data_IF_567758519203
#
_entry.id   IF_567758519203
#
_cell.length_a   1.000
_cell.length_b   1.000
_cell.length_c   1.000
_cell.angle_alpha   90.00
_cell.angle_beta   90.00
_cell.angle_gamma   90.00
#
_symmetry.space_group_name_H-M   'P 1'
#
loop_
_entity.id
_entity.type
_entity.pdbx_description
1 polymer ?
#
# COMPACT_ATOMS: atom_id res chain seq x y z
N UNK A 1 -28.84 -76.37 20.12
CA UNK A 1 -28.45 -75.11 19.77
C UNK A 1 -27.96 -73.62 20.58
N UNK A 2 -26.65 -73.90 20.28
CA UNK A 2 -25.43 -73.08 21.11
C UNK A 2 -25.64 -72.00 21.07
N UNK A 3 -25.57 -71.25 22.10
CA UNK A 3 -25.09 -69.34 22.58
C UNK A 3 -24.13 -68.86 21.52
N UNK A 4 -24.32 -67.99 21.49
CA UNK A 4 -23.03 -66.70 21.02
C UNK A 4 -23.49 -65.46 21.17
N UNK A 5 -23.35 -64.54 22.23
CA UNK A 5 -23.68 -63.17 22.15
C UNK A 5 -22.45 -62.56 20.91
N UNK A 6 -22.48 -61.71 20.44
CA UNK A 6 -21.76 -60.95 19.69
C UNK A 6 -21.75 -58.95 20.19
N UNK A 7 -20.63 -58.98 20.54
CA UNK A 7 -20.85 -56.97 20.95
C UNK A 7 -20.78 -56.34 20.14
N UNK A 8 -21.48 -54.94 19.78
CA UNK A 8 -21.07 -53.98 18.91
C UNK A 8 -19.54 -53.78 18.70
N UNK A 9 -19.08 -53.90 17.30
CA UNK A 9 -17.55 -53.35 16.76
C UNK A 9 -18.00 -52.23 16.36
N UNK A 10 -16.57 -51.59 17.58
CA UNK A 10 -16.39 -49.84 17.84
C UNK A 10 -15.62 -50.37 16.33
N UNK A 11 -16.12 -49.39 14.94
CA UNK A 11 -15.86 -48.71 14.24
C UNK A 11 -14.89 -47.59 14.65
N UNK A 12 -13.50 -48.23 14.34
CA UNK A 12 -12.24 -47.35 14.96
C UNK A 12 -12.43 -46.33 13.74
N UNK A 13 -12.91 -45.59 13.72
CA UNK A 13 -12.29 -43.97 13.09
C UNK A 13 -10.53 -43.92 13.20
N UNK A 14 -9.89 -44.53 12.49
CA UNK A 14 -8.53 -44.40 11.82
C UNK A 14 -8.75 -42.82 11.29
N UNK A 15 -8.58 -42.06 12.29
CA UNK A 15 -7.62 -40.65 12.24
C UNK A 15 -6.64 -40.48 10.91
N UNK A 16 -6.63 -40.36 9.68
CA UNK A 16 -5.78 -40.39 8.59
C UNK A 16 -4.80 -39.64 9.56
N UNK A 17 -3.73 -39.93 9.73
CA UNK A 17 -2.51 -39.52 9.96
C UNK A 17 -1.94 -38.79 8.66
N UNK A 18 -2.58 -37.29 8.42
CA UNK A 18 -2.05 -36.59 7.07
C UNK A 18 -1.01 -37.11 7.09
N UNK A 19 -0.19 -37.64 5.48
CA UNK A 19 1.39 -37.45 5.30
C UNK A 19 2.18 -36.74 5.80
N UNK A 20 3.29 -36.76 6.46
CA UNK A 20 3.82 -35.80 6.61
C UNK A 20 4.55 -34.92 5.40
N UNK A 21 4.65 -33.57 5.45
CA UNK A 21 5.02 -32.26 4.46
C UNK A 21 6.10 -32.68 4.09
N UNK A 22 6.59 -32.96 2.66
CA UNK A 22 7.51 -32.87 1.99
C UNK A 22 7.83 -31.71 1.07
N UNK A 23 9.24 -31.56 1.79
CA UNK A 23 9.83 -30.01 1.05
C UNK A 23 10.16 -30.64 0.31
N UNK A 24 9.92 -29.85 -0.80
CA UNK A 24 10.27 -29.45 -2.41
C UNK A 24 11.15 -28.33 -2.99
N UNK A 25 12.18 -29.18 -2.76
CA UNK A 25 13.47 -28.30 -3.43
C UNK A 25 13.33 -27.52 -4.62
N UNK A 26 12.40 -28.12 -5.59
CA UNK A 26 12.26 -27.43 -6.97
C UNK A 26 11.35 -26.10 -6.65
N UNK A 27 10.24 -26.00 -5.71
CA UNK A 27 9.43 -24.81 -5.52
C UNK A 27 10.15 -23.72 -4.67
N UNK A 28 11.25 -24.48 -3.71
CA UNK A 28 12.42 -23.47 -3.16
C UNK A 28 13.17 -22.57 -4.05
N UNK A 29 13.49 -22.80 -5.18
CA UNK A 29 13.83 -22.34 -6.55
C UNK A 29 13.52 -21.69 -7.20
N UNK A 30 12.28 -21.76 -7.69
CA UNK A 30 11.20 -21.35 -8.03
C UNK A 30 10.95 -19.95 -7.55
N UNK A 31 10.52 -19.93 -6.05
CA UNK A 31 10.58 -18.97 -5.28
C UNK A 31 11.77 -18.09 -4.80
N UNK A 32 12.60 -18.30 -4.60
CA UNK A 32 13.85 -17.51 -4.94
C UNK A 32 13.97 -17.14 -5.89
N UNK A 33 13.94 -17.71 -7.32
CA UNK A 33 13.64 -16.84 -8.84
C UNK A 33 12.71 -15.82 -9.01
N UNK A 34 11.82 -16.27 -8.79
CA UNK A 34 10.07 -15.48 -8.60
C UNK A 34 10.94 -14.14 -7.62
N UNK A 35 10.91 -14.29 -6.65
CA UNK A 35 11.71 -13.27 -5.29
C UNK A 35 12.30 -12.25 -6.39
N UNK A 36 13.78 -13.00 -7.01
CA UNK A 36 14.77 -12.07 -7.87
C UNK A 36 14.19 -11.46 -8.75
N UNK A 37 13.29 -11.83 -9.08
CA UNK A 37 12.28 -11.11 -10.66
C UNK A 37 11.42 -10.07 -10.22
N UNK A 38 10.16 -10.28 -9.31
CA UNK A 38 9.74 -10.27 -8.36
C UNK A 38 10.74 -8.11 -7.50
N UNK A 39 11.31 -8.49 -7.03
CA UNK A 39 12.25 -7.31 -6.82
C UNK A 39 12.29 -6.52 -7.65
N UNK A 40 13.10 -7.00 -8.57
CA UNK A 40 13.48 -6.48 -9.97
C UNK A 40 12.48 -5.31 -10.58
N UNK A 41 11.29 -5.94 -11.30
CA UNK A 41 10.11 -5.24 -11.30
C UNK A 41 9.54 -4.51 -10.64
N UNK A 42 9.79 -5.04 -9.91
CA UNK A 42 8.91 -4.11 -8.97
C UNK A 42 9.62 -2.70 -8.08
N UNK A 43 11.10 -2.86 -7.92
CA UNK A 43 11.73 -1.91 -7.69
C UNK A 43 11.79 -0.85 -9.12
N UNK A 44 11.81 -1.68 -10.01
CA UNK A 44 11.88 -0.21 -11.43
C UNK A 44 10.19 0.32 -11.72
N UNK A 45 9.11 -0.86 -10.77
CA UNK A 45 8.07 0.41 -10.62
C UNK A 45 7.74 1.46 -9.79
N UNK A 46 8.50 1.15 -8.57
CA UNK A 46 8.64 2.34 -7.65
C UNK A 46 9.32 3.67 -7.92
N UNK A 47 10.22 2.76 -8.90
CA UNK A 47 11.22 4.24 -9.34
C UNK A 47 10.78 4.98 -10.44
N UNK A 48 9.67 4.29 -11.44
CA UNK A 48 8.66 4.68 -12.38
C UNK A 48 7.99 5.63 -11.95
N UNK A 49 7.20 5.14 -10.58
CA UNK A 49 6.45 6.10 -9.90
C UNK A 49 6.87 6.98 -8.97
N UNK A 50 7.95 7.36 -8.52
CA UNK A 50 8.49 7.96 -7.86
C UNK A 50 8.80 9.09 -8.84
N UNK A 51 9.55 8.79 -10.47
CA UNK A 51 9.82 9.94 -11.81
C UNK A 51 8.45 10.67 -12.02
N UNK A 52 7.72 9.93 -12.44
CA UNK A 52 6.00 10.10 -12.85
C UNK A 52 5.09 11.50 -11.66
N UNK A 53 5.46 10.68 -10.75
CA UNK A 53 5.12 11.80 -9.45
C UNK A 53 5.49 12.99 -8.80
N UNK A 54 7.02 12.74 -8.89
CA UNK A 54 7.65 13.86 -9.01
C UNK A 54 8.33 14.56 -10.30
N UNK A 55 7.89 14.53 -11.19
CA UNK A 55 7.44 14.94 -12.59
C UNK A 55 6.22 16.00 -13.02
N UNK A 56 5.29 15.42 -12.23
CA UNK A 56 3.72 15.87 -12.16
C UNK A 56 3.94 16.90 -11.03
N UNK A 57 4.76 16.85 -10.04
CA UNK A 57 4.75 17.84 -8.93
C UNK A 57 5.48 18.64 -9.32
N UNK A 58 6.59 18.70 -9.77
CA UNK A 58 7.19 19.94 -10.34
C UNK A 58 6.38 21.00 -11.68
N UNK A 59 6.02 20.25 -12.05
CA UNK A 59 5.02 20.73 -13.15
C UNK A 59 3.81 21.90 -12.61
N UNK A 60 3.39 21.23 -10.88
CA UNK A 60 2.31 22.34 -10.53
C UNK A 60 3.09 23.12 -9.35
N UNK A 61 4.54 23.10 -9.39
CA UNK A 61 5.34 23.94 -8.77
C UNK A 61 5.40 25.09 -9.73
N UNK A 62 5.72 24.66 -10.99
CA UNK A 62 5.79 26.00 -12.07
C UNK A 62 4.47 26.87 -12.62
N UNK A 63 3.30 26.04 -12.30
CA UNK A 63 1.90 26.30 -12.92
C UNK A 63 0.98 26.41 -11.89
N UNK A 64 0.95 26.81 -10.82
CA UNK A 64 -0.18 26.58 -9.72
C UNK A 64 -1.71 26.66 -9.78
N UNK A 65 -1.81 27.49 -10.96
CA UNK A 65 -3.02 27.50 -11.42
C UNK A 65 -3.74 26.16 -12.04
N UNK A 66 -2.97 25.43 -11.98
CA UNK A 66 -3.43 23.76 -12.43
C UNK A 66 -4.27 23.30 -10.96
N UNK A 67 -4.35 24.13 -10.23
CA UNK A 67 -5.33 23.54 -8.84
C UNK A 67 -6.69 23.96 -9.24
N UNK A 68 -6.88 24.66 -10.29
CA UNK A 68 -8.69 24.74 -10.80
C UNK A 68 -8.71 23.99 -11.72
N UNK A 69 -7.93 23.00 -12.28
CA UNK A 69 -7.88 21.91 -12.93
C UNK A 69 -8.35 20.92 -12.23
N UNK A 70 -8.43 20.97 -11.22
CA UNK A 70 -9.00 19.72 -10.21
C UNK A 70 -10.04 19.01 -10.13
N UNK A 71 -11.29 19.83 -10.18
CA UNK A 71 -12.41 19.39 -10.87
C UNK A 71 -12.32 18.63 -12.26
N UNK A 72 -11.81 18.88 -13.27
CA UNK A 72 -11.36 18.46 -14.65
C UNK A 72 -11.36 16.88 -14.23
N UNK A 73 -9.66 17.04 -13.58
CA UNK A 73 -9.07 15.75 -13.64
C UNK A 73 -9.17 14.88 -12.67
N UNK A 74 -10.58 15.25 -11.35
CA UNK A 74 -11.12 14.37 -11.21
C UNK A 74 -12.31 13.42 -11.82
N UNK A 75 -12.56 13.96 -12.37
CA UNK A 75 -14.10 13.59 -13.68
C UNK A 75 -13.10 12.29 -14.71
N UNK A 76 -11.87 13.11 -15.20
CA UNK A 76 -11.01 12.18 -16.01
C UNK A 76 -11.15 11.38 -15.79
N UNK A 77 -10.31 10.93 -14.36
CA UNK A 77 -10.42 9.94 -13.62
C UNK A 77 -11.26 9.02 -13.44
N UNK A 78 -12.43 9.59 -13.13
CA UNK A 78 -14.08 8.75 -13.31
C UNK A 78 -14.18 7.71 -14.37
N UNK A 79 -13.95 8.40 -15.92
CA UNK A 79 -14.09 8.56 -17.01
C UNK A 79 -13.05 7.72 -17.33
N UNK A 80 -11.66 7.66 -17.41
CA UNK A 80 -10.84 6.38 -17.05
C UNK A 80 -11.35 5.11 -16.52
N UNK A 81 -11.57 5.03 -15.18
CA UNK A 81 -12.21 3.86 -14.25
C UNK A 81 -13.05 3.32 -15.03
N UNK A 82 -14.51 3.94 -15.65
CA UNK A 82 -15.34 3.55 -16.21
C UNK A 82 -14.70 2.66 -17.36
N UNK A 83 -14.14 3.10 -18.45
CA UNK A 83 -13.60 2.87 -19.52
C UNK A 83 -12.85 1.94 -19.70
N UNK A 84 -12.01 1.77 -18.57
CA UNK A 84 -11.01 0.56 -18.47
C UNK A 84 -12.13 -0.86 -17.68
N UNK A 85 -13.06 -0.51 -17.24
CA UNK A 85 -14.08 -1.24 -16.03
C UNK A 85 -13.32 -1.90 -14.77
N UNK A 86 -12.73 -1.25 -13.98
CA UNK A 86 -12.16 -0.72 -12.93
C UNK A 86 -13.04 -0.52 -11.97
N UNK A 87 -12.87 -1.18 -11.00
CA UNK A 87 -14.24 -0.82 -9.80
C UNK A 87 -13.94 0.70 -9.37
N UNK A 88 -14.62 1.38 -9.11
CA UNK A 88 -14.76 3.18 -8.74
C UNK A 88 -15.05 3.56 -7.51
N UNK A 89 -14.66 2.13 -6.69
CA UNK A 89 -14.91 2.29 -4.83
C UNK A 89 -13.76 1.27 -4.54
N UNK A 90 -12.43 1.32 -5.17
CA UNK A 90 -11.39 0.68 -5.14
C UNK A 90 -10.55 1.56 -4.06
N UNK A 91 -10.65 1.25 -2.45
CA UNK A 91 -10.31 2.08 -1.44
C UNK A 91 -8.80 1.35 -1.31
N UNK A 92 -7.61 1.56 -0.94
CA UNK A 92 -6.39 1.09 -0.29
C UNK A 92 -7.09 -0.23 0.89
N UNK A 93 -7.66 0.55 1.47
CA UNK A 93 -8.20 -1.01 2.37
C UNK A 93 -8.93 -2.31 1.76
N UNK A 94 -9.77 -1.82 0.61
CA UNK A 94 -10.30 -2.72 -0.09
C UNK A 94 -9.54 -3.79 -1.05
N UNK A 95 -8.45 -3.18 -1.83
CA UNK A 95 -6.82 -3.75 -2.41
C UNK A 95 -6.17 -4.67 -1.01
N UNK A 96 -6.16 -4.17 -0.02
CA UNK A 96 -5.39 -5.06 1.14
C UNK A 96 -6.16 -6.12 1.40
N UNK A 97 -7.74 -6.22 1.84
CA UNK A 97 -8.60 -6.92 2.25
C UNK A 97 -8.96 -8.05 0.61
N UNK A 98 -8.70 -7.67 -0.19
CA UNK A 98 -8.71 -9.01 -1.54
C UNK A 98 -7.61 -9.04 -1.55
N UNK A 99 -6.31 -8.63 -1.50
CA UNK A 99 -5.08 -9.23 -1.12
C UNK A 99 -4.46 -10.75 -0.03
N UNK A 100 -5.39 -10.04 1.32
CA UNK A 100 -5.18 -10.96 2.32
C UNK A 100 -6.74 -12.22 1.75
N UNK A 101 -7.46 -11.99 1.20
CA UNK A 101 -8.59 -12.94 0.49
C UNK A 101 -7.61 -13.67 -0.55
N UNK A 102 -6.39 -13.62 -0.70
CA UNK A 102 -6.16 -14.58 -1.64
C UNK A 102 -7.12 -13.85 -3.13
N UNK A 103 -7.60 -12.96 -3.65
CA UNK A 103 -8.30 -12.33 -4.92
C UNK A 103 -7.46 -12.14 -5.80
N UNK A 104 -7.83 -12.14 -7.33
CA UNK A 104 -6.65 -11.57 -8.21
C UNK A 104 -6.93 -10.27 -8.46
N UNK A 105 -6.06 -9.56 -8.43
CA UNK A 105 -6.19 -7.88 -8.72
C UNK A 105 -6.14 -8.07 -10.99
N UNK A 106 -6.98 -7.15 -10.77
CA UNK A 106 -6.53 -6.64 -12.23
C UNK A 106 -5.27 -6.31 -12.88
N UNK A 107 -4.62 -6.70 -13.90
CA UNK A 107 -3.40 -5.87 -14.45
C UNK A 107 -3.61 -4.85 -14.81
N UNK A 108 -4.73 -4.19 -15.06
CA UNK A 108 -5.27 -2.65 -15.71
C UNK A 108 -4.78 -1.60 -14.31
N UNK A 109 -5.41 -2.36 -13.14
CA UNK A 109 -5.60 -1.61 -12.26
C UNK A 109 -4.05 -0.97 -11.97
N UNK A 110 -2.86 -1.00 -12.30
CA UNK A 110 -1.75 -0.29 -12.00
C UNK A 110 -1.39 0.65 -12.72
N UNK A 111 -1.36 0.94 -13.79
CA UNK A 111 -1.96 2.01 -15.12
C UNK A 111 -2.48 2.75 -14.34
N UNK A 112 -4.12 2.32 -13.99
CA UNK A 112 -5.04 3.01 -13.54
C UNK A 112 -4.67 4.20 -12.21
N UNK A 113 -3.89 3.28 -11.28
CA UNK A 113 -3.76 3.86 -9.76
C UNK A 113 -2.68 4.82 -10.31
N UNK A 114 -1.43 4.99 -11.30
CA UNK A 114 -0.43 5.10 -11.72
C UNK A 114 -0.70 6.77 -12.17
N UNK A 115 -1.67 6.96 -13.01
CA UNK A 115 -2.39 7.81 -14.28
C UNK A 115 -3.19 8.73 -13.16
N UNK A 116 -4.12 7.85 -12.24
CA UNK A 116 -4.54 9.06 -11.13
C UNK A 116 -3.91 9.75 -9.98
N UNK A 117 -3.41 8.96 -9.51
CA UNK A 117 -2.33 9.44 -8.52
C UNK A 117 -1.75 10.71 -9.03
N UNK A 118 -1.27 10.34 -9.82
CA UNK A 118 -0.57 11.87 -11.27
C UNK A 118 -1.08 12.40 -11.45
N UNK A 119 -2.48 12.43 -12.05
CA UNK A 119 -3.66 13.92 -12.45
C UNK A 119 -4.19 14.28 -11.14
N UNK A 120 -4.20 13.63 -9.42
CA UNK A 120 -4.68 14.54 -8.85
C UNK A 120 -3.27 15.12 -8.18
N UNK A 121 -2.23 14.79 -7.84
CA UNK A 121 -0.58 15.20 -7.58
C UNK A 121 -0.11 16.29 -8.75
N UNK A 122 -0.82 16.58 -9.92
CA UNK A 122 -0.81 17.80 -10.73
C UNK A 122 -1.50 18.72 -10.86
N UNK A 123 -2.78 18.42 -10.12
CA UNK A 123 -3.70 19.71 -9.88
C UNK A 123 -3.45 19.99 -8.25
N UNK A 124 -2.51 19.42 -7.55
CA UNK A 124 -2.09 20.27 -6.24
C UNK A 124 -2.88 19.10 -4.85
N UNK A 125 -3.74 18.11 -5.60
CA UNK A 125 -4.33 16.90 -4.00
C UNK A 125 -3.48 16.73 -3.19
N UNK A 126 -3.41 16.72 -1.96
CA UNK A 126 -2.80 16.66 -0.76
C UNK A 126 -3.13 15.13 -0.97
N UNK A 127 -1.94 14.06 -1.04
CA UNK A 127 -1.97 12.51 -1.88
C UNK A 127 -0.68 11.85 -1.47
N UNK A 128 -0.51 10.95 -0.95
CA UNK A 128 1.11 10.30 -0.78
C UNK A 128 1.44 9.33 -2.24
N UNK A 129 2.34 9.01 -2.49
CA UNK A 129 2.85 8.05 -3.34
C UNK A 129 2.50 6.92 -2.76
N UNK A 130 2.37 6.47 -1.42
CA UNK A 130 2.47 5.15 -0.71
C UNK A 130 1.94 4.53 -0.91
N UNK A 131 0.27 4.43 -0.75
CA UNK A 131 -0.71 3.96 -1.76
C UNK A 131 -0.86 3.56 -2.85
N UNK A 132 -0.28 4.64 -3.42
CA UNK A 132 -0.40 4.37 -4.93
C UNK A 132 0.78 3.34 -5.54
N UNK A 133 2.08 3.53 -4.46
CA UNK A 133 2.87 2.15 -4.87
C UNK A 133 2.27 1.01 -4.35
N UNK A 134 1.95 0.91 -3.17
CA UNK A 134 1.66 -0.65 -2.35
C UNK A 134 0.49 -1.38 -3.83
N UNK A 135 -0.42 -0.54 -4.17
CA UNK A 135 -1.52 -1.08 -4.93
C UNK A 135 -0.79 -1.27 -6.35
N UNK A 136 -0.34 -0.79 -7.29
CA UNK A 136 0.31 -1.04 -8.87
C UNK A 136 1.14 -1.97 -8.42
N UNK A 137 1.74 -2.22 -7.10
CA UNK A 137 2.63 -3.71 -7.15
C UNK A 137 2.03 -4.75 -6.72
N UNK A 138 0.78 -4.75 -5.77
CA UNK A 138 -0.02 -5.86 -5.68
C UNK A 138 -0.42 -6.38 -7.04
N UNK A 139 -1.02 -5.37 -7.84
CA UNK A 139 -1.10 -5.71 -9.33
C UNK A 139 -0.20 -6.25 -10.08
N UNK A 140 0.64 -6.06 -10.16
CA UNK A 140 2.25 -6.26 -11.24
C UNK A 140 3.13 -8.09 -10.75
N UNK A 141 2.78 -7.93 -8.89
CA UNK A 141 3.08 -9.41 -8.21
C UNK A 141 2.17 -10.10 -9.19
N UNK A 142 1.10 -10.25 -8.48
CA UNK A 142 0.13 -11.49 -9.14
C UNK A 142 0.53 -11.55 -10.94
N UNK A 143 0.59 -10.62 -11.61
CA UNK A 143 0.91 -10.73 -12.99
C UNK A 143 2.03 -11.43 -13.30
N UNK A 144 3.57 -10.93 -12.48
CA UNK A 144 4.47 -11.39 -12.41
C UNK A 144 4.43 -13.01 -12.50
N UNK A 145 3.82 -13.65 -10.92
CA UNK A 145 3.65 -14.55 -10.49
C UNK A 145 3.13 -15.90 -11.38
N UNK A 146 2.06 -15.57 -12.41
CA UNK A 146 1.49 -16.17 -13.30
C UNK A 146 2.45 -17.13 -14.45
N UNK A 147 3.56 -17.09 -14.88
CA UNK A 147 4.57 -18.04 -15.78
C UNK A 147 5.45 -18.58 -14.49
N UNK A 148 5.41 -18.82 -13.28
CA UNK A 148 6.13 -19.47 -12.64
C UNK A 148 5.55 -20.74 -11.48
N UNK A 149 3.85 -20.32 -11.93
CA UNK A 149 2.98 -21.54 -11.10
C UNK A 149 4.05 -22.16 -9.64
N UNK A 150 3.60 -20.76 -9.05
CA UNK A 150 4.26 -21.54 -7.88
C UNK A 150 3.11 -22.18 -6.89
N UNK A 151 3.55 -23.23 -6.13
CA UNK A 151 2.95 -23.88 -5.25
C UNK A 151 3.68 -23.88 -3.68
N UNK A 152 2.60 -24.59 -2.62
CA UNK A 152 3.65 -24.52 -1.46
C UNK A 152 4.48 -25.29 -1.38
N UNK A 153 5.40 -24.60 -0.86
CA UNK A 153 6.38 -25.18 -0.33
C UNK A 153 6.88 -26.63 0.19
N UNK A 154 6.21 -26.46 0.93
CA UNK A 154 5.45 -27.75 2.24
C UNK A 154 4.28 -28.14 1.67
N UNK A 155 4.63 -29.31 0.64
CA UNK A 155 3.26 -29.79 0.15
C UNK A 155 2.37 -30.94 0.93
N UNK A 156 1.30 -30.50 1.47
CA UNK A 156 0.49 -31.29 1.85
C UNK A 156 -0.73 -31.71 1.21
N UNK A 157 -0.63 -33.29 1.05
CA UNK A 157 -1.66 -33.78 0.08
C UNK A 157 -2.90 -33.43 0.25
N UNK A 158 -3.74 -33.38 -1.15
CA UNK A 158 -5.47 -32.58 -0.44
C UNK A 158 -5.63 -31.39 -0.11
N UNK A 159 -4.56 -30.34 -0.12
CA UNK A 159 -4.27 -29.28 0.33
C UNK A 159 -4.74 -27.80 -0.79
N UNK A 160 -6.11 -27.45 -1.12
CA UNK A 160 -5.19 -25.99 -2.12
C UNK A 160 -4.99 -24.81 -1.53
N UNK A 161 -3.56 -24.79 -1.86
CA UNK A 161 -2.53 -23.91 -1.27
C UNK A 161 -2.78 -22.51 -2.16
N UNK A 162 -3.37 -22.25 -3.10
CA UNK A 162 -3.59 -21.24 -3.86
C UNK A 162 -4.10 -19.96 -2.99
N UNK A 163 -4.70 -20.41 -2.04
CA UNK A 163 -5.20 -19.31 -1.19
C UNK A 163 -3.51 -18.60 -0.58
N UNK A 164 -2.72 -19.52 0.12
CA UNK A 164 -1.28 -18.93 0.52
C UNK A 164 -0.57 -18.18 -0.54
N UNK A 165 -0.36 -18.84 -1.48
CA UNK A 165 0.36 -18.69 -2.84
C UNK A 165 0.28 -16.95 -2.78
N UNK A 166 -0.95 -16.64 -3.35
CA UNK A 166 -1.56 -15.49 -3.19
C UNK A 166 -1.53 -14.69 -2.62
N UNK A 167 -1.60 -14.69 -1.79
CA UNK A 167 -0.88 -13.83 -0.48
C UNK A 167 0.69 -13.67 -0.29
N UNK A 168 1.22 -14.49 -0.67
CA UNK A 168 2.80 -14.86 -0.45
C UNK A 168 3.19 -13.57 -1.81
N UNK A 169 2.66 -13.82 -2.68
CA UNK A 169 3.17 -13.13 -4.19
C UNK A 169 2.72 -12.03 -4.25
N UNK A 170 1.48 -11.56 -3.51
CA UNK A 170 0.97 -10.28 -2.95
C UNK A 170 1.70 -9.31 -2.37
N UNK A 171 2.11 -10.21 -1.14
CA UNK A 171 3.35 -9.63 0.23
C UNK A 171 4.98 -9.27 -0.55
N UNK A 172 4.86 -10.54 -1.40
CA UNK A 172 6.51 -10.26 -1.78
C UNK A 172 6.87 -9.38 -2.36
N UNK A 173 5.78 -8.76 -3.55
CA UNK A 173 5.82 -7.84 -4.59
C UNK A 173 5.34 -6.36 -3.79
N UNK A 174 4.40 -6.55 -2.89
CA UNK A 174 4.12 -4.97 -1.69
C UNK A 174 5.38 -4.40 -0.93
N UNK A 175 6.38 -5.76 -0.10
CA UNK A 175 7.58 -5.30 0.29
C UNK A 175 8.76 -4.94 -0.49
N UNK A 176 8.73 -5.71 -1.94
CA UNK A 176 9.99 -5.33 -2.12
C UNK A 176 9.57 -3.64 -2.93
N UNK A 177 8.48 -3.58 -3.28
CA UNK A 177 7.89 -2.08 -3.98
C UNK A 177 8.11 -0.87 -2.55
N UNK A 178 8.08 -1.21 -1.15
CA UNK A 178 8.46 -0.65 -0.19
C UNK A 178 9.41 -0.23 0.00
N UNK A 179 10.39 -1.44 -0.07
CA UNK A 179 11.55 -1.53 -0.11
C UNK A 179 12.36 -0.36 -0.44
N UNK A 180 12.16 -0.73 -2.05
CA UNK A 180 12.71 0.52 -3.02
C UNK A 180 12.25 2.10 -2.79
N UNK A 181 10.70 2.06 -2.36
CA UNK A 181 10.20 3.68 -2.42
C UNK A 181 10.63 4.23 -0.64
N UNK A 182 11.24 3.26 0.27
CA UNK A 182 11.57 4.14 1.30
C UNK A 182 13.30 4.10 1.70
N UNK A 183 14.16 3.25 0.69
CA UNK A 183 14.89 2.79 1.12
C UNK A 183 15.14 1.92 2.43
N UNK A 184 14.23 0.87 2.63
CA UNK A 184 14.46 0.16 3.76
C UNK A 184 14.10 -1.21 3.73
N UNK A 185 14.65 -1.99 3.70
CA UNK A 185 13.95 -3.41 2.97
C UNK A 185 13.56 -4.18 4.59
N UNK A 186 14.37 -3.97 5.30
CA UNK A 186 13.53 -4.54 6.85
C UNK A 186 12.55 -3.83 7.53
N UNK A 187 12.16 -2.60 7.39
CA UNK A 187 11.06 -1.98 7.79
C UNK A 187 9.94 -2.27 6.79
N UNK A 188 10.17 -2.35 5.53
CA UNK A 188 9.09 -2.95 4.74
C UNK A 188 9.20 -4.31 4.65
N UNK A 189 9.87 -5.07 4.91
CA UNK A 189 9.09 -6.64 4.81
C UNK A 189 8.24 -6.75 6.12
N UNK A 190 9.04 -5.92 7.43
CA UNK A 190 8.16 -6.16 8.90
C UNK A 190 6.67 -5.63 8.61
N UNK A 191 6.29 -4.74 8.43
CA UNK A 191 4.86 -3.68 7.75
C UNK A 191 4.22 -4.53 6.54
N UNK A 192 4.99 -5.07 5.76
CA UNK A 192 4.13 -5.53 5.07
C UNK A 192 3.59 -7.40 5.64
N UNK A 193 4.39 -7.92 6.35
CA UNK A 193 4.06 -9.21 7.09
C UNK A 193 2.72 -9.07 8.53
N UNK A 194 2.66 -7.74 9.29
CA UNK A 194 1.89 -7.05 9.58
C UNK A 194 0.26 -6.55 9.00
N UNK A 195 0.95 -5.97 8.06
CA UNK A 195 -0.27 -4.95 6.90
C UNK A 195 -1.31 -6.64 6.74
N UNK A 196 -0.13 -7.53 5.78
CA UNK A 196 -0.85 -8.63 5.50
C UNK A 196 -1.29 -9.51 6.73
N UNK A 197 -1.20 -9.81 7.51
CA UNK A 197 -1.52 -10.54 8.61
C UNK A 197 -0.91 -12.02 8.43
N UNK A 198 0.69 -12.10 8.05
CA UNK A 198 1.17 -13.03 7.72
C UNK A 198 1.87 -14.11 8.23
N UNK A 199 1.67 -15.49 8.35
CA UNK A 199 1.40 -16.38 9.44
C UNK A 199 2.18 -17.29 8.85
N UNK A 200 3.32 -17.55 7.70
CA UNK A 200 4.09 -18.12 7.18
C UNK A 200 4.99 -17.68 7.17
N UNK A 201 5.93 -17.86 8.29
CA UNK A 201 7.49 -17.95 8.46
C UNK A 201 8.52 -17.77 7.53
N UNK A 202 8.00 -19.18 6.75
CA UNK A 202 8.85 -19.94 5.95
C UNK A 202 9.55 -19.45 4.32
N UNK A 203 8.23 -18.01 4.22
CA UNK A 203 8.41 -17.33 3.31
C UNK A 203 9.22 -16.13 3.37
N UNK A 204 9.29 -16.03 5.01
CA UNK A 204 10.04 -14.22 5.13
C UNK A 204 11.35 -14.25 4.37
N UNK A 205 12.67 -15.25 4.11
CA UNK A 205 13.60 -14.96 3.76
C UNK A 205 13.56 -14.64 1.97
N UNK A 206 12.64 -15.35 1.31
CA UNK A 206 12.46 -14.41 -0.01
C UNK A 206 11.73 -13.23 -0.18
N UNK A 207 10.73 -12.78 0.84
CA UNK A 207 10.62 -11.40 1.09
C UNK A 207 11.38 -10.78 0.69
N UNK A 208 12.62 -11.36 1.70
CA UNK A 208 13.98 -10.30 2.15
C UNK A 208 14.56 -10.12 0.61
N UNK A 209 14.77 -10.93 0.30
CA UNK A 209 15.71 -10.87 -1.56
C UNK A 209 15.13 -10.08 -2.05
N UNK A 210 13.41 -10.24 -1.98
CA UNK A 210 13.10 -8.68 -3.50
C UNK A 210 12.85 -7.74 -2.92
N UNK A 211 12.92 -7.71 -1.36
CA UNK A 211 12.80 -6.13 -0.73
C UNK A 211 14.59 -5.25 -0.80
N UNK A 212 15.71 -6.31 -0.44
CA UNK A 212 16.81 -6.32 -0.73
C UNK A 212 17.76 -5.99 -2.09
N UNK A 213 16.93 -6.81 -3.17
CA UNK A 213 16.95 -6.23 -4.86
C UNK A 213 16.15 -5.01 -4.61
N UNK A 214 14.79 -4.81 -5.04
CA UNK A 214 14.15 -3.81 -5.18
C UNK A 214 14.86 -2.06 -4.56
N UNK A 215 15.73 -2.57 -3.26
CA UNK A 215 16.58 -1.56 -2.24
C UNK A 215 17.94 -1.44 -3.27
N UNK A 216 18.81 -2.27 -3.19
CA UNK A 216 19.76 -1.73 -4.39
C UNK A 216 19.63 -1.30 -5.73
N UNK A 217 18.60 -2.01 -6.47
CA UNK A 217 17.73 -0.81 -7.44
C UNK A 217 17.68 0.56 -7.32
N UNK A 218 16.68 0.76 -6.69
CA UNK A 218 16.74 1.93 -6.00
C UNK A 218 18.08 3.15 -5.68
N UNK A 219 18.87 2.08 -5.04
CA UNK A 219 19.83 3.09 -4.32
C UNK A 219 20.77 3.29 -5.22
N UNK A 220 20.83 2.58 -6.29
CA UNK A 220 21.80 2.65 -7.21
C UNK A 220 20.92 3.62 -8.48
N UNK A 221 19.94 4.24 -8.36
CA UNK A 221 19.36 4.83 -9.33
C UNK A 221 19.35 6.23 -8.53
N UNK A 222 19.25 6.10 -6.90
CA UNK A 222 18.96 7.57 -5.90
C UNK A 222 17.62 8.05 -6.21
N UNK A 223 16.97 7.27 -6.78
CA UNK A 223 15.57 7.34 -6.67
C UNK A 223 14.37 6.68 -5.88
N UNK A 224 14.13 7.59 -4.63
CA UNK A 224 13.17 7.00 -4.01
C UNK A 224 12.79 8.45 -2.72
N UNK A 225 12.34 7.88 -1.62
CA UNK A 225 12.08 8.90 -0.41
C UNK A 225 12.97 8.94 0.05
N UNK A 226 14.13 10.10 -0.17
CA UNK A 226 15.47 9.95 0.80
C UNK A 226 15.10 11.09 1.80
N UNK A 227 14.92 9.98 3.14
CA UNK A 227 14.93 11.02 4.71
C UNK A 227 15.98 11.23 4.92
N UNK A 228 16.62 12.71 5.70
CA UNK A 228 17.09 12.83 6.00
C UNK A 228 17.82 12.14 7.07
N UNK A 229 19.09 11.95 7.75
CA UNK A 229 19.39 11.19 8.45
C UNK A 229 19.42 11.73 10.00
N UNK A 230 19.08 11.47 11.03
CA UNK A 230 19.03 12.43 12.38
C UNK A 230 19.91 12.01 13.12
N UNK A 231 20.84 12.73 13.78
CA UNK A 231 22.13 11.88 15.08
C UNK A 231 21.09 11.46 16.14
N UNK A 232 21.39 9.92 16.60
CA UNK A 232 20.50 8.84 17.43
C UNK A 232 20.99 9.59 18.95
N UNK A 233 20.10 10.06 19.53
CA UNK A 233 20.73 10.62 20.85
C UNK A 233 20.90 9.55 22.06
N UNK A 234 21.54 9.85 22.63
CA UNK A 234 22.14 9.09 23.85
C UNK A 234 20.93 8.42 24.78
N UNK A 235 20.71 7.49 25.12
CA UNK A 235 19.82 6.86 25.75
C UNK A 235 19.91 7.08 27.14
N UNK A 236 18.83 7.92 27.10
CA UNK A 236 18.51 8.30 28.90
C UNK A 236 17.31 7.92 29.52
N UNK A 237 16.82 7.70 30.46
CA UNK A 237 15.25 7.40 31.08
C UNK A 237 14.46 8.50 30.90
N UNK A 238 15.09 10.08 30.71
CA UNK A 238 14.60 11.23 30.16
C UNK A 238 13.67 11.36 28.74
N UNK A 239 14.60 10.75 27.65
CA UNK A 239 14.64 10.26 26.81
C UNK A 239 13.58 9.61 26.30
N UNK A 240 13.86 8.12 27.03
CA UNK A 240 12.35 6.79 26.88
C UNK A 240 11.30 7.56 27.51
N UNK A 241 11.01 8.59 28.15
CA UNK A 241 9.81 9.01 28.82
C UNK A 241 9.44 10.22 27.54
N UNK A 242 10.37 11.25 26.90
CA UNK A 242 9.76 11.94 26.10
C UNK A 242 9.35 10.81 24.49
N UNK A 243 9.57 10.08 24.36
CA UNK A 243 9.42 9.02 23.51
C UNK A 243 7.89 8.31 23.55
N UNK A 244 7.33 7.66 25.05
CA UNK A 244 6.75 7.15 25.36
C UNK A 244 5.69 8.11 24.79
N UNK A 245 5.50 9.35 25.26
CA UNK A 245 4.53 10.63 25.04
C UNK A 245 4.22 11.33 23.67
N UNK A 246 5.18 11.47 23.11
CA UNK A 246 5.28 11.19 21.60
C UNK A 246 4.85 10.32 21.00
N UNK A 247 4.99 9.36 21.38
CA UNK A 247 4.23 8.03 21.06
C UNK A 247 2.95 7.46 21.30
N UNK A 248 2.17 8.09 22.55
CA UNK A 248 1.04 7.79 22.84
C UNK A 248 0.40 9.43 21.86
N UNK A 249 0.76 10.15 21.99
CA UNK A 249 0.46 11.56 21.29
C UNK A 249 0.09 11.26 19.20
N UNK A 250 1.20 10.66 19.50
CA UNK A 250 1.05 10.13 17.52
C UNK A 250 -0.23 9.24 17.22
N UNK A 251 -0.20 8.29 18.32
CA UNK A 251 -1.41 7.34 18.38
C UNK A 251 -2.83 8.02 18.25
N UNK A 252 -2.87 8.79 18.75
CA UNK A 252 -4.28 9.86 18.98
C UNK A 252 -4.04 10.86 17.91
N UNK A 253 -3.22 11.60 17.48
CA UNK A 253 -3.64 11.75 16.11
C UNK A 253 -3.48 10.93 14.59
N UNK A 254 -3.02 9.58 14.51
CA UNK A 254 -2.76 9.15 13.58
C UNK A 254 -4.83 8.49 13.75
N UNK A 255 -4.93 7.70 15.01
CA UNK A 255 -6.17 7.53 14.79
C UNK A 255 -7.45 8.28 15.12
N UNK A 256 -7.31 9.52 14.81
CA UNK A 256 -8.27 11.23 14.88
C UNK A 256 -8.45 11.03 13.08
N UNK A 257 -7.27 11.02 12.62
CA UNK A 257 -7.26 10.84 11.51
C UNK A 257 -7.30 10.18 10.66
N UNK A 258 -7.32 8.57 11.33
CA UNK A 258 -8.22 7.40 10.45
C UNK A 258 -9.51 7.60 10.43
N UNK A 259 -10.09 8.09 11.42
CA UNK A 259 -11.35 8.06 11.92
C UNK A 259 -12.30 9.22 10.91
N UNK A 260 -11.37 10.54 11.00
CA UNK A 260 -11.88 11.40 10.51
C UNK A 260 -12.11 11.00 8.72
N UNK A 261 -11.07 10.46 8.14
CA UNK A 261 -11.43 9.82 6.84
C UNK A 261 -11.97 9.15 6.26
N UNK A 262 -12.62 8.04 7.58
CA UNK A 262 -13.52 7.11 7.66
C UNK A 262 -14.77 7.50 7.34
N UNK A 263 -15.08 9.26 8.38
CA UNK A 263 -16.51 9.38 8.48
C UNK A 263 -16.50 9.87 7.31
N UNK A 264 -15.64 11.06 6.75
CA UNK A 264 -16.01 11.60 5.58
C UNK A 264 -16.44 11.15 4.30
N UNK A 265 -15.50 9.99 4.29
CA UNK A 265 -15.85 9.16 3.43
C UNK A 265 -17.73 8.69 3.43
N UNK A 266 -17.65 7.87 4.52
CA UNK A 266 -19.41 7.46 4.86
C UNK A 266 -20.27 8.32 4.73
N UNK A 267 -20.25 9.82 4.81
CA UNK A 267 -20.68 11.45 4.37
C UNK A 267 -21.19 11.48 2.85
N UNK A 268 -19.60 11.34 2.39
CA UNK A 268 -19.62 11.22 1.16
C UNK A 268 -20.81 10.20 0.56
N UNK A 269 -20.43 8.89 1.00
CA UNK A 269 -21.10 7.88 0.23
C UNK A 269 -23.03 8.00 0.87
N UNK A 270 -23.04 8.54 1.58
CA UNK A 270 -24.45 9.03 1.96
C UNK A 270 -25.51 9.95 1.25
N UNK A 271 -24.42 10.99 0.97
CA UNK A 271 -24.98 12.21 0.49
C UNK A 271 -24.78 12.29 -0.92
N UNK A 272 -23.93 11.69 -2.03
CA UNK A 272 -24.00 11.35 -3.49
C UNK A 272 -25.05 10.82 -4.00
N UNK A 273 -25.66 11.78 -4.09
CA UNK A 273 -26.76 11.28 -5.43
C UNK A 273 -26.26 11.29 -6.63
N UNK A 274 -25.00 12.09 -7.22
CA UNK A 274 -24.36 12.29 -8.15
C UNK A 274 -22.96 12.07 -8.05
N UNK A 275 -22.02 11.13 -8.75
CA UNK A 275 -20.84 10.84 -8.44
C UNK A 275 -20.08 11.73 -8.97
N UNK A 276 -20.41 12.45 -10.52
CA UNK A 276 -19.78 13.19 -10.81
C UNK A 276 -19.87 14.41 -10.19
N UNK A 277 -20.62 15.42 -10.34
CA UNK A 277 -21.10 16.28 -9.56
C UNK A 277 -20.24 16.47 -8.10
N UNK A 278 -20.39 15.42 -7.28
CA UNK A 278 -19.15 15.68 -6.10
C UNK A 278 -18.42 15.48 -6.05
N UNK A 279 -17.29 15.09 -7.23
CA UNK A 279 -16.17 15.14 -7.15
C UNK A 279 -15.88 16.57 -7.91
N UNK A 280 -16.72 17.42 -8.68
CA UNK A 280 -16.55 18.31 -9.65
C UNK A 280 -16.49 19.39 -7.92
N UNK A 281 -17.54 19.50 -7.24
CA UNK A 281 -17.71 19.99 -5.90
C UNK A 281 -16.61 20.44 -4.96
N UNK A 282 -16.44 18.66 -4.32
CA UNK A 282 -15.68 18.52 -3.58
C UNK A 282 -14.02 19.23 -4.20
N UNK A 283 -13.58 18.95 -5.08
CA UNK A 283 -12.86 19.52 -6.11
C UNK A 283 -11.83 21.33 -6.18
N UNK A 284 -13.61 21.74 -6.70
CA UNK A 284 -13.81 23.30 -6.43
C UNK A 284 -13.41 23.45 -4.87
N UNK A 285 -14.12 22.94 -3.98
CA UNK A 285 -13.85 23.27 -2.77
C UNK A 285 -12.66 23.38 -2.29
N UNK A 286 -11.70 22.82 -2.62
CA UNK A 286 -10.25 21.81 -2.74
C UNK A 286 -9.21 22.99 -3.00
N UNK A 287 -9.22 23.64 -4.22
CA UNK A 287 -9.13 24.47 -4.98
C UNK A 287 -9.10 26.39 -4.26
N UNK A 288 -10.47 26.20 -3.98
CA UNK A 288 -10.93 27.58 -3.47
C UNK A 288 -9.91 27.71 -1.86
N UNK A 289 -9.79 27.04 -1.50
CA UNK A 289 -9.62 26.46 0.16
C UNK A 289 -8.04 26.56 -0.01
N UNK A 290 -7.32 25.86 -0.70
CA UNK A 290 -6.11 26.18 -1.16
C UNK A 290 -5.34 27.54 -1.35
N UNK A 291 -6.34 28.07 -2.37
CA UNK A 291 -5.96 29.64 -3.03
C UNK A 291 -6.27 30.53 -2.18
N UNK A 292 -7.45 30.55 -1.44
CA UNK A 292 -7.85 31.64 -0.16
C UNK A 292 -6.92 31.82 0.51
N UNK A 293 -6.52 30.39 1.55
CA UNK A 293 -6.03 30.67 2.89
C UNK A 293 -4.05 30.69 2.16
N UNK A 294 -3.66 30.30 0.95
CA UNK A 294 -1.98 30.40 0.46
C UNK A 294 -1.65 28.99 0.68
N UNK A 295 -2.58 27.94 0.97
CA UNK A 295 -1.63 26.36 1.64
C UNK A 295 -1.26 26.12 0.54
N UNK A 296 -0.24 26.47 -0.51
CA UNK A 296 0.11 25.68 -1.34
C UNK A 296 1.80 24.36 -0.73
N UNK A 297 2.01 24.83 0.11
CA UNK A 297 3.28 24.03 0.98
C UNK A 297 2.58 22.90 1.43
N UNK A 298 1.01 22.82 1.66
CA UNK A 298 0.56 21.67 2.06
C UNK A 298 0.07 20.68 1.41
N UNK A 299 0.02 20.97 0.10
CA UNK A 299 -0.16 20.41 -1.58
C UNK A 299 0.62 19.09 -1.49
N UNK A 300 0.15 18.26 -2.49
CA UNK A 300 1.26 16.72 -2.65
C UNK A 300 1.78 15.84 -1.54
N UNK A 301 2.55 15.17 -1.55
CA UNK A 301 3.05 13.79 -0.91
C UNK A 301 3.41 14.41 0.41
N UNK A 302 3.92 16.17 0.69
CA UNK A 302 4.93 16.08 1.91
C UNK A 302 6.30 15.63 2.09
N UNK A 303 6.89 15.01 1.11
CA UNK A 303 7.90 14.74 1.36
C UNK A 303 9.26 15.64 1.89
N UNK A 304 9.05 17.16 1.28
CA UNK A 304 9.90 18.08 1.15
C UNK A 304 9.58 18.83 2.63
N UNK A 305 8.30 18.82 2.89
CA UNK A 305 8.13 19.33 4.28
C UNK A 305 8.56 18.40 5.29
N UNK A 306 8.58 17.42 5.38
CA UNK A 306 9.44 16.17 6.53
C UNK A 306 10.94 16.56 6.54
N UNK A 307 11.62 16.75 5.15
CA UNK A 307 13.09 16.72 5.19
C UNK A 307 13.03 18.11 6.07
N UNK A 308 12.53 19.34 5.17
CA UNK A 308 12.78 20.76 6.01
C UNK A 308 12.37 20.83 7.43
N UNK A 309 11.61 19.94 7.76
CA UNK A 309 10.95 20.18 9.29
C UNK A 309 12.65 19.21 10.08
N UNK A 310 13.13 18.73 9.35
CA UNK A 310 14.39 17.62 9.74
C UNK A 310 15.42 18.16 10.00
N UNK A 311 15.42 19.12 9.08
CA UNK A 311 16.70 19.98 8.84
C UNK A 311 16.75 21.35 9.87
N UNK A 312 15.33 22.01 9.60
CA UNK A 312 15.03 22.93 10.58
C UNK A 312 13.72 23.03 11.44
N UNK A 313 13.92 22.96 12.23
CA UNK A 313 12.92 22.08 13.23
C UNK A 313 11.66 23.42 13.83
N UNK A 314 10.60 23.12 12.93
CA UNK A 314 9.85 24.35 13.54
C UNK A 314 8.58 24.62 13.96
N UNK A 315 7.97 24.96 15.13
CA UNK A 315 6.85 24.66 16.03
C UNK A 315 5.71 25.52 15.45
N UNK A 316 5.19 24.98 14.33
CA UNK A 316 4.12 25.24 13.50
C UNK A 316 3.16 24.07 13.73
N UNK A 317 1.71 24.59 13.28
CA UNK A 317 0.60 23.93 13.46
C UNK A 317 0.37 23.32 12.02
N UNK A 318 1.07 23.12 11.16
CA UNK A 318 1.42 23.08 9.96
C UNK A 318 1.08 21.62 9.85
N UNK A 319 1.07 20.68 10.79
CA UNK A 319 0.27 19.29 10.82
C UNK A 319 -1.14 19.50 11.13
N UNK A 320 -1.74 20.58 11.31
CA UNK A 320 -3.27 20.23 11.39
C UNK A 320 -3.65 20.23 9.92
N UNK A 321 -2.96 21.54 9.60
CA UNK A 321 -3.45 22.10 8.07
C UNK A 321 -3.56 20.98 6.89
N UNK A 322 -1.93 20.36 6.92
CA UNK A 322 -1.99 18.91 6.02
C UNK A 322 -2.37 17.94 6.30
N UNK A 323 -2.64 17.82 7.72
CA UNK A 323 -4.20 16.71 8.05
C UNK A 323 -5.30 17.21 7.72
N UNK A 324 -5.82 18.50 7.92
CA UNK A 324 -6.89 18.92 7.40
C UNK A 324 -7.12 18.58 5.61
N UNK A 325 -6.39 18.53 4.78
CA UNK A 325 -6.47 19.05 3.43
C UNK A 325 -6.26 17.46 3.01
N UNK A 326 -5.37 16.54 3.45
CA UNK A 326 -5.45 15.02 2.94
C UNK A 326 -6.72 14.17 3.64
N UNK A 327 -7.36 14.91 4.61
CA UNK A 327 -8.77 14.18 5.07
C UNK A 327 -9.78 14.63 4.16
N UNK A 328 -9.47 16.05 3.53
CA UNK A 328 -10.47 16.40 2.69
C UNK A 328 -10.64 16.06 1.55
N UNK A 329 -9.16 15.47 0.95
CA UNK A 329 -8.85 15.00 -0.57
C UNK A 329 -9.13 13.78 -0.36
N UNK A 330 -9.16 12.45 0.48
CA UNK A 330 -9.20 11.27 0.94
C UNK A 330 -10.20 10.76 0.97
N UNK A 331 -10.92 11.64 1.67
CA UNK A 331 -12.36 11.49 2.46
C UNK A 331 -13.56 11.96 1.72
N UNK A 332 -13.28 13.13 0.86
CA UNK A 332 -14.37 13.19 -0.46
C UNK A 332 -14.21 12.76 -2.19
N UNK A 333 -13.16 12.07 -2.05
CA UNK A 333 -12.56 11.33 -3.59
C UNK A 333 -12.57 10.02 -2.80
N UNK A 334 -14.20 9.30 -2.90
CA UNK A 334 -14.57 8.24 -2.65
C UNK A 334 -13.94 7.07 -3.78
N UNK A 335 -13.05 6.71 -3.52
CA UNK A 335 -12.28 5.57 -4.06
C UNK A 335 -11.68 5.27 -5.00
N UNK A 336 -11.00 6.54 -5.89
CA UNK A 336 -9.76 6.79 -6.74
C UNK A 336 -8.49 7.26 -6.06
N UNK A 337 -7.79 6.02 -5.48
CA UNK A 337 -6.50 6.00 -4.61
C UNK A 337 -6.16 4.57 -4.42
#
# INVERSE_FOLDING_TARGET
MSTTTQAPQAGSTRQGVEPPARFDWMQVVRHTLFACLCGVVCGFASIVLCLFVGAVRHLFERAPWLIWLLPVMGVVQLLMYRWWKLPLNLTTDAIIEKMRAGDHLSALLAPGILFSTGMTILAGGSVGKEAGALQIVASLGTTIAKPFRLHNILRRENHDDTYEINRYIASNGMAAAFSALFFAPLGSCMLVLELMRFTQLQYVTSILIACFIAFLLSDHFGIGEVINAVPVPSTSWRIIGVCIVIGIAAAVAGSAFAIAIRLLQALTMRIRRNYYVWVIVSGLMLAALVTVFGWWRFTGSGGEMLNDVLNMPDLSADFAIKMLLTVLCLGMECGIF
#
